data_IF_164869739752
#
_entry.id   IF_164869739752
#
_cell.length_a   1.000
_cell.length_b   1.000
_cell.length_c   1.000
_cell.angle_alpha   90.00
_cell.angle_beta   90.00
_cell.angle_gamma   90.00
#
_symmetry.space_group_name_H-M   'P 1'
#
loop_
_entity.id
_entity.type
_entity.pdbx_description
1 polymer ?
#
# COMPACT_ATOMS: atom_id res chain seq x y z
N UNK A 1 15.15 17.80 19.76
CA UNK A 1 13.74 17.40 19.51
C UNK A 1 13.93 16.27 19.13
N UNK A 2 14.15 14.88 19.20
CA UNK A 2 14.14 13.77 18.56
C UNK A 2 13.37 13.37 17.59
N UNK A 3 12.36 13.49 16.66
CA UNK A 3 11.60 12.82 16.36
C UNK A 3 11.40 11.34 16.49
N UNK A 4 10.75 10.34 17.07
CA UNK A 4 11.25 9.20 17.02
C UNK A 4 10.99 8.60 16.17
N UNK A 5 11.92 7.97 15.30
CA UNK A 5 11.99 7.12 14.30
C UNK A 5 10.92 6.23 14.55
N UNK A 6 9.64 6.41 14.04
CA UNK A 6 8.97 5.05 14.08
C UNK A 6 9.20 3.92 13.17
N UNK A 7 10.43 3.46 14.07
CA UNK A 7 10.31 1.53 13.10
C UNK A 7 10.84 1.52 11.62
N UNK A 8 11.89 1.87 11.26
CA UNK A 8 12.72 1.10 10.12
C UNK A 8 12.01 -0.20 9.76
N UNK A 9 11.73 -0.12 8.95
CA UNK A 9 11.08 -1.28 7.89
C UNK A 9 9.58 -1.87 8.06
N UNK A 10 9.00 -0.97 7.74
CA UNK A 10 7.28 -2.05 7.69
C UNK A 10 7.44 -2.50 5.68
N UNK A 11 8.52 -2.77 5.58
CA UNK A 11 8.57 -3.68 4.19
C UNK A 11 8.23 -4.63 4.08
N UNK A 12 7.11 -5.16 3.23
CA UNK A 12 6.60 -6.75 3.16
C UNK A 12 6.89 -7.01 1.73
N UNK A 13 8.17 -8.32 1.52
CA UNK A 13 7.68 -8.90 0.29
C UNK A 13 6.44 -9.67 -0.39
N UNK A 14 5.96 -9.90 -1.17
CA UNK A 14 4.73 -10.56 -1.86
C UNK A 14 5.53 -11.35 -2.75
N UNK A 15 5.11 -12.43 -3.67
CA UNK A 15 5.04 -13.12 -4.31
C UNK A 15 3.47 -13.53 -5.09
N UNK A 16 3.52 -12.70 -5.91
CA UNK A 16 2.19 -12.90 -6.67
C UNK A 16 2.38 -12.82 -8.45
N UNK A 17 1.31 -13.34 -8.34
CA UNK A 17 1.19 -13.95 -10.06
C UNK A 17 0.71 -12.89 -10.65
N UNK A 18 1.50 -12.39 -12.24
CA UNK A 18 1.25 -11.51 -12.69
C UNK A 18 -0.50 -11.15 -13.05
N UNK A 19 -1.26 -12.17 -13.20
CA UNK A 19 -2.68 -12.45 -13.23
C UNK A 19 -3.43 -12.27 -12.16
N UNK A 20 -2.92 -12.09 -10.69
CA UNK A 20 -3.87 -12.20 -9.74
C UNK A 20 -4.48 -10.73 -9.10
N UNK A 21 -5.06 -10.05 -9.13
CA UNK A 21 -6.18 -9.54 -8.45
C UNK A 21 -5.28 -8.61 -7.49
N UNK A 22 -4.50 -7.15 -7.31
CA UNK A 22 -3.76 -6.95 -6.25
C UNK A 22 -5.28 -6.63 -5.35
N UNK A 23 -6.34 -6.90 -5.12
CA UNK A 23 -7.01 -6.72 -4.07
C UNK A 23 -6.46 -7.54 -2.45
N UNK A 24 -6.09 -9.02 -3.07
CA UNK A 24 -5.89 -9.66 -2.04
C UNK A 24 -4.62 -8.89 -1.52
N UNK A 25 -3.47 -8.70 -1.99
CA UNK A 25 -2.34 -8.14 -1.66
C UNK A 25 -2.47 -7.70 -0.61
N UNK A 26 -3.33 -5.93 -0.79
CA UNK A 26 -3.93 -5.17 0.02
C UNK A 26 -4.61 -5.90 1.13
N UNK A 27 -5.33 -6.23 1.07
CA UNK A 27 -6.23 -7.15 2.33
C UNK A 27 -5.35 -7.74 3.43
N UNK A 28 -3.72 -8.45 2.69
CA UNK A 28 -3.11 -9.22 3.58
C UNK A 28 -1.70 -7.88 4.05
N UNK A 29 -1.94 -6.85 3.45
CA UNK A 29 -1.12 -5.85 3.85
C UNK A 29 -1.97 -5.15 5.40
N UNK A 30 -2.62 -4.88 4.85
CA UNK A 30 -3.89 -4.02 5.74
C UNK A 30 -3.76 -5.24 6.67
N UNK A 31 -4.02 -6.16 7.23
CA UNK A 31 -4.17 -7.25 8.12
C UNK A 31 -2.90 -7.55 8.61
N UNK A 32 -1.72 -7.79 8.32
CA UNK A 32 -0.70 -7.46 8.57
C UNK A 32 -0.02 -6.26 9.76
N UNK A 33 -0.43 -4.88 9.28
CA UNK A 33 -0.81 -3.78 9.78
C UNK A 33 -1.75 -3.47 10.85
N UNK A 34 -2.57 -4.52 10.75
CA UNK A 34 -3.76 -4.15 11.92
C UNK A 34 -4.58 -2.81 11.42
N UNK A 35 -5.01 -2.44 10.09
CA UNK A 35 -5.49 -1.37 9.96
C UNK A 35 -6.21 -1.40 8.79
N UNK A 36 -7.36 -0.62 9.15
CA UNK A 36 -8.93 -0.87 7.83
C UNK A 36 -8.33 -0.87 6.55
N UNK A 37 -8.45 -1.42 5.06
CA UNK A 37 -7.67 -1.19 3.83
C UNK A 37 -8.78 0.08 3.48
N UNK A 38 -9.16 0.66 4.25
CA UNK A 38 -9.35 2.33 3.67
C UNK A 38 -8.79 3.42 4.18
N UNK A 39 -7.85 2.90 5.54
CA UNK A 39 -6.96 3.95 5.89
C UNK A 39 -5.79 4.19 5.32
N UNK A 40 -5.49 3.24 4.18
CA UNK A 40 -4.22 2.96 3.37
C UNK A 40 -4.41 3.55 2.18
N UNK A 41 -3.56 4.20 1.40
CA UNK A 41 -3.57 4.14 -0.19
C UNK A 41 -2.42 3.45 -0.55
N UNK A 42 -2.44 2.85 -2.03
CA UNK A 42 -1.50 1.88 -2.40
C UNK A 42 -1.16 2.44 -3.74
N UNK A 43 0.16 2.74 -3.94
CA UNK A 43 0.53 3.55 -5.34
C UNK A 43 1.29 2.89 -5.86
N UNK A 44 1.74 2.68 -7.44
CA UNK A 44 2.69 2.11 -8.12
C UNK A 44 2.88 3.57 -9.23
N UNK A 45 4.44 3.91 -9.08
CA UNK A 45 5.03 4.96 -9.97
C UNK A 45 3.90 6.35 -10.06
N UNK A 46 3.35 6.44 -8.59
CA UNK A 46 2.30 7.60 -8.14
C UNK A 46 1.12 7.29 -8.85
N UNK A 47 0.56 6.47 -9.46
CA UNK A 47 -0.75 6.10 -9.68
C UNK A 47 -1.32 4.82 -9.13
N UNK A 48 -2.83 5.19 -7.89
CA UNK A 48 -3.58 4.02 -7.24
C UNK A 48 -3.75 3.21 -8.10
N UNK A 49 -3.46 2.05 -6.94
CA UNK A 49 -3.59 0.54 -7.43
C UNK A 49 -5.43 0.35 -7.17
N UNK A 50 -6.00 0.03 -7.90
CA UNK A 50 -7.36 -0.48 -8.17
C UNK A 50 -7.50 -2.16 -7.44
N UNK A 51 -8.30 -2.20 -6.93
CA UNK A 51 -8.55 -3.64 -6.47
C UNK A 51 -8.49 -4.86 -7.30
N UNK A 52 -9.08 -4.26 -8.89
CA UNK A 52 -9.30 -5.43 -9.99
C UNK A 52 -7.91 -5.18 -10.66
N UNK A 53 -7.04 -4.21 -10.46
CA UNK A 53 -5.72 -4.12 -11.17
C UNK A 53 -4.67 -5.43 -10.63
N UNK A 54 -4.38 -5.79 -12.00
CA UNK A 54 -3.07 -6.95 -11.99
C UNK A 54 -1.84 -6.42 -12.07
N UNK A 55 -0.44 -6.99 -11.58
CA UNK A 55 0.57 -6.89 -12.08
C UNK A 55 0.73 -6.58 -13.30
N UNK A 56 0.67 -7.31 -14.08
CA UNK A 56 0.59 -7.48 -15.89
C UNK A 56 0.09 -5.93 -16.25
N UNK A 57 -1.48 -5.85 -15.77
CA UNK A 57 -2.04 -4.56 -16.58
C UNK A 57 -1.43 -3.26 -15.92
N UNK A 58 -0.65 -3.41 -14.56
CA UNK A 58 -0.14 -2.19 -14.53
C UNK A 58 1.67 -2.14 -15.28
N UNK A 59 2.18 -3.14 -15.99
CA UNK A 59 3.42 -2.96 -16.42
C UNK A 59 4.59 -3.33 -15.05
N UNK A 60 4.60 -4.02 -13.90
CA UNK A 60 4.96 -4.70 -12.90
C UNK A 60 6.00 -5.55 -13.22
N UNK A 61 7.51 -5.20 -13.39
CA UNK A 61 8.86 -6.57 -12.74
C UNK A 61 9.02 -7.12 -11.82
N UNK A 62 9.77 -8.02 -11.53
CA UNK A 62 10.57 -8.63 -10.52
C UNK A 62 11.29 -7.50 -9.87
N UNK A 63 10.91 -7.31 -8.54
CA UNK A 63 11.51 -6.64 -7.86
C UNK A 63 10.85 -4.90 -7.67
N UNK A 64 9.78 -4.84 -8.28
CA UNK A 64 8.86 -3.76 -8.14
C UNK A 64 8.31 -3.20 -6.93
N UNK A 65 8.19 -1.46 -6.68
CA UNK A 65 7.81 -1.32 -5.28
C UNK A 65 6.56 -0.66 -5.18
N UNK A 66 5.34 -1.37 -4.55
CA UNK A 66 4.29 -0.57 -3.96
C UNK A 66 4.11 0.71 -3.02
N UNK A 67 4.28 1.83 -2.92
CA UNK A 67 4.59 2.52 -2.04
C UNK A 67 2.77 2.87 -1.29
N UNK A 68 2.88 2.63 -0.45
CA UNK A 68 1.97 2.59 0.79
C UNK A 68 1.86 3.93 1.37
N UNK A 69 0.55 4.78 1.61
CA UNK A 69 0.77 5.73 2.74
C UNK A 69 -0.48 5.65 3.42
N UNK A 70 -0.76 6.46 4.81
CA UNK A 70 -1.96 6.45 5.44
C UNK A 70 -2.65 7.25 4.46
N UNK A 71 -4.16 6.89 3.97
CA UNK A 71 -4.95 7.71 3.43
C UNK A 71 -5.05 8.94 4.00
N UNK A 72 -5.62 10.11 3.82
CA UNK A 72 -5.76 11.43 3.85
C UNK A 72 -7.39 11.52 4.01
N UNK A 73 -7.72 11.59 5.36
CA UNK A 73 -9.28 11.78 5.99
C UNK A 73 -8.82 13.05 6.11
N UNK A 74 -9.21 14.23 5.92
CA UNK A 74 -8.87 15.33 6.01
C UNK A 74 -9.15 15.87 7.25
N UNK A 75 -8.05 15.83 8.23
CA UNK A 75 -8.39 16.33 9.68
C UNK A 75 -9.20 17.99 9.58
N UNK A 76 -10.03 17.40 10.81
CA UNK A 76 -10.62 18.34 11.01
C UNK A 76 -10.19 19.49 12.00
N UNK A 77 -9.88 20.71 11.59
CA UNK A 77 -9.04 21.54 12.10
C UNK A 77 -9.78 22.23 12.82
N UNK A 78 -10.25 21.59 13.91
CA UNK A 78 -10.61 22.78 15.12
C UNK A 78 -9.78 24.16 15.14
N UNK A 79 -9.94 24.91 15.04
CA UNK A 79 -9.92 26.51 15.27
C UNK A 79 -10.06 26.87 16.41
#
# INVERSE_FOLDING_TARGET
MTDPKMTDSSEIHFKVKMTTHLKKLKESYCQRQGVPMNSLRFLFEGQRIADNHTPKELGMEEEDVIEVYQEQMGGHSTV
#
